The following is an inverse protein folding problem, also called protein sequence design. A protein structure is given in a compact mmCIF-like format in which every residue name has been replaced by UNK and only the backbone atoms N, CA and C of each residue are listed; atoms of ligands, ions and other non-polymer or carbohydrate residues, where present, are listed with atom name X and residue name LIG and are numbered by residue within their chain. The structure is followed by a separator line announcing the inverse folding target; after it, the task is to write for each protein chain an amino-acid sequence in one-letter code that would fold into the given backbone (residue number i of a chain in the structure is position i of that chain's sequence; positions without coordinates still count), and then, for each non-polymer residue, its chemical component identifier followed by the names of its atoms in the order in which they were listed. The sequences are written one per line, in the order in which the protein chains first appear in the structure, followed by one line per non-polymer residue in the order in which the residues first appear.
data_IF_949373965555
#
_entry.id   IF_949373965555
#
_cell.length_a   1.000
_cell.length_b   1.000
_cell.length_c   1.000
_cell.angle_alpha   90.00
_cell.angle_beta   90.00
_cell.angle_gamma   90.00
#
_symmetry.space_group_name_H-M   'P 1'
#
loop_
_entity.id
_entity.type
_entity.pdbx_description
1 polymer ?
#
# COMPACT_ATOMS: atom_id res chain seq x y z
N UNK A 1 -7.02 6.42 -11.83
CA UNK A 1 -7.69 5.37 -12.16
C UNK A 1 -8.27 4.62 -11.31
N UNK A 2 -9.02 3.90 -11.43
CA UNK A 2 -9.97 3.00 -10.64
C UNK A 2 -9.77 1.52 -10.20
N UNK A 3 -10.06 1.54 -9.00
CA UNK A 3 -9.35 0.36 -8.35
C UNK A 3 -10.07 -1.17 -8.91
N UNK A 4 -9.71 -1.59 -9.03
CA UNK A 4 -10.12 -3.24 -9.94
C UNK A 4 -10.08 -4.17 -8.99
N UNK A 5 -11.11 -5.37 -9.43
CA UNK A 5 -11.05 -6.72 -8.88
C UNK A 5 -9.46 -7.15 -8.58
N UNK A 6 -8.71 -6.71 -9.71
CA UNK A 6 -7.36 -7.55 -9.57
C UNK A 6 -6.32 -7.16 -8.92
N UNK A 7 -6.75 -6.04 -8.62
CA UNK A 7 -5.64 -4.98 -7.45
C UNK A 7 -6.13 -5.32 -6.01
N UNK A 8 -7.30 -6.02 -6.09
CA UNK A 8 -8.02 -6.47 -4.32
C UNK A 8 -6.84 -8.03 -4.42
N UNK A 9 -6.79 -8.95 -5.81
CA UNK A 9 -6.64 -10.21 -5.57
C UNK A 9 -4.78 -10.09 -5.08
N UNK A 10 -4.28 -9.14 -5.71
CA UNK A 10 -2.71 -9.04 -5.48
C UNK A 10 -2.70 -8.45 -3.99
N UNK A 11 -3.66 -7.50 -3.28
CA UNK A 11 -3.46 -7.19 -2.03
C UNK A 11 -4.36 -8.66 -0.88
N UNK A 12 -4.57 -9.52 -1.50
CA UNK A 12 -5.21 -10.49 -0.61
C UNK A 12 -4.41 -11.04 -0.40
N UNK A 13 -3.01 -11.10 -0.77
CA UNK A 13 -1.62 -11.83 -1.31
C UNK A 13 -0.54 -11.56 0.39
N UNK A 14 -1.06 -10.28 0.56
CA UNK A 14 -1.21 -9.70 1.78
C UNK A 14 -1.54 -9.95 3.36
N UNK A 15 -1.47 -11.56 3.36
CA UNK A 15 -1.49 -12.48 4.15
C UNK A 15 -1.80 -11.49 5.96
N UNK A 16 -0.93 -10.72 5.77
CA UNK A 16 -1.03 -10.49 7.92
C UNK A 16 -0.45 -8.75 7.74
N UNK A 17 -1.07 -8.15 6.45
CA UNK A 17 -1.25 -6.48 6.59
C UNK A 17 -2.54 -6.27 7.81
N UNK A 18 -2.49 -5.35 7.97
CA UNK A 18 -3.17 -4.55 8.81
C UNK A 18 -4.63 -4.42 8.35
N UNK A 19 -6.19 -4.51 8.26
CA UNK A 19 -6.93 -4.01 7.22
C UNK A 19 -6.99 -2.46 7.13
N UNK A 20 -6.83 -1.83 8.04
CA UNK A 20 -6.42 -0.25 7.67
C UNK A 20 -5.15 0.14 7.26
N UNK A 21 -4.32 -0.68 6.65
CA UNK A 21 -2.95 0.19 6.28
C UNK A 21 -3.09 -0.90 4.34
N UNK A 22 -3.80 -2.02 4.45
CA UNK A 22 -3.88 -2.67 3.17
C UNK A 22 -4.65 -2.14 1.99
N UNK A 23 -6.04 -0.74 2.42
CA UNK A 23 -6.23 0.18 1.61
C UNK A 23 -5.58 0.94 0.95
N UNK A 24 -4.57 1.57 1.69
CA UNK A 24 -4.35 2.62 1.41
C UNK A 24 -2.90 2.25 0.75
N UNK A 25 -1.99 1.02 0.84
CA UNK A 25 -0.96 -0.11 0.59
C UNK A 25 -1.48 -0.30 -1.03
N UNK A 26 -2.43 -0.52 -1.37
CA UNK A 26 -2.96 -0.87 -2.65
C UNK A 26 -3.31 0.13 -3.50
N UNK A 27 -3.61 1.19 -3.13
CA UNK A 27 -3.65 1.83 -3.81
C UNK A 27 -2.02 3.26 -4.12
N UNK A 28 -1.15 3.00 -3.52
CA UNK A 28 0.29 3.65 -3.39
C UNK A 28 0.68 2.99 -4.57
N UNK A 29 0.90 0.88 -4.34
CA UNK A 29 1.14 0.45 -5.27
C UNK A 29 0.87 0.28 -6.78
N UNK A 30 -0.49 0.74 -7.11
CA UNK A 30 -1.29 0.68 -8.58
C UNK A 30 -0.90 1.98 -8.54
N UNK A 31 -0.88 3.32 -8.07
CA UNK A 31 0.18 4.28 -8.28
C UNK A 31 1.43 4.07 -8.82
N UNK A 32 2.13 3.26 -8.12
CA UNK A 32 3.79 3.14 -8.44
C UNK A 32 4.16 2.14 -9.69
N UNK A 33 3.11 0.94 -10.03
CA UNK A 33 3.11 0.56 -10.97
C UNK A 33 2.48 1.41 -12.41
N UNK A 34 2.02 2.24 -12.38
CA UNK A 34 1.21 3.47 -13.07
C UNK A 34 3.05 4.26 -13.28
N UNK A 35 4.09 4.28 -12.69
CA UNK A 35 5.55 5.09 -12.85
C UNK A 35 4.80 6.58 -12.38
N UNK A 36 4.03 6.34 -11.18
CA UNK A 36 3.27 7.65 -10.58
C UNK A 36 4.44 7.91 -9.53
N UNK A 37 5.35 8.91 -9.00
CA UNK A 37 5.72 8.86 -7.56
C UNK A 37 5.10 9.32 -6.61
N UNK A 38 4.77 8.23 -5.94
CA UNK A 38 3.88 8.52 -4.25
C UNK A 38 4.82 8.13 -2.95
N UNK A 39 4.57 8.95 -2.09
CA UNK A 39 4.84 8.75 -0.63
C UNK A 39 3.60 8.63 -0.11
N UNK A 40 4.36 7.88 0.95
CA UNK A 40 3.21 7.08 1.72
C UNK A 40 3.45 7.93 3.19
N UNK A 41 2.75 8.37 4.14
CA UNK A 41 3.11 8.67 5.23
C UNK A 41 2.37 8.49 6.06
N UNK A 42 2.78 7.72 7.30
CA UNK A 42 2.51 6.86 8.40
C UNK A 42 2.96 7.03 9.88
N UNK A 43 2.29 7.18 10.63
CA UNK A 43 2.90 7.25 12.06
C UNK A 43 3.19 5.73 12.98
N UNK A 44 2.67 4.96 11.99
CA UNK A 44 3.15 3.41 12.28
C UNK A 44 3.74 2.70 11.02
N UNK A 45 4.96 2.90 10.53
CA UNK A 45 5.13 2.59 9.43
C UNK A 45 5.65 1.18 8.94
N UNK A 46 6.01 0.43 10.60
CA UNK A 46 5.86 -1.06 10.75
C UNK A 46 4.76 -1.71 10.08
N UNK A 47 3.24 -1.26 10.14
CA UNK A 47 2.34 -1.72 9.40
C UNK A 47 2.20 -2.12 8.06
N UNK A 48 3.13 -1.53 7.49
CA UNK A 48 3.39 -1.61 6.05
C UNK A 48 4.11 -2.67 5.56
N UNK A 49 5.01 -3.19 6.64
CA UNK A 49 5.71 -4.56 6.18
C UNK A 49 5.44 -5.44 5.43
N UNK A 50 5.61 -6.21 4.29
CA UNK A 50 5.34 -6.91 3.07
C UNK A 50 4.16 -6.57 2.33
N UNK A 51 3.99 -5.27 2.53
CA UNK A 51 3.22 -4.80 1.50
C UNK A 51 4.36 -4.12 0.01
N UNK A 52 5.62 -4.13 0.06
CA UNK A 52 6.39 -3.35 -0.74
C UNK A 52 6.47 -2.35 -0.93
N UNK A 53 5.98 -1.64 0.52
CA UNK A 53 5.75 0.10 0.49
C UNK A 53 6.83 0.72 1.30
N UNK A 54 7.48 1.62 1.37
CA UNK A 54 7.84 2.41 1.80
C UNK A 54 7.35 3.27 2.64
N UNK A 55 6.66 3.44 4.20
CA UNK A 55 6.27 4.60 4.53
C UNK A 55 7.10 5.03 5.45
N UNK A 56 7.06 6.87 4.81
CA UNK A 56 7.52 7.51 5.90
C UNK A 56 7.02 8.50 7.18
N UNK A 57 7.81 8.11 8.05
CA UNK A 57 7.13 8.54 9.49
C UNK A 57 7.37 10.40 9.58
N UNK A 58 6.60 11.32 9.60
CA UNK A 58 6.74 12.59 9.01
C UNK A 58 6.99 13.41 10.61
N UNK A 59 7.21 12.25 11.96
CA UNK A 59 7.94 12.95 13.32
C UNK A 59 9.16 12.41 13.59
#
# INVERSE_FOLDING_TARGET
MSFTAAHAVDAMDWAHVHRPVAHAAAIAWQAMRAGEPLTVLSLEPDLYTGTGITALNPI
#
